data_IF_503703365428
#
_entry.id   IF_503703365428
#
_cell.length_a   1.000
_cell.length_b   1.000
_cell.length_c   1.000
_cell.angle_alpha   90.00
_cell.angle_beta   90.00
_cell.angle_gamma   90.00
#
_symmetry.space_group_name_H-M   'P 1'
#
loop_
_entity.id
_entity.type
_entity.pdbx_description
1 polymer ?
#
# COMPACT_ATOMS: atom_id res chain seq x y z
N UNK A 1 8.73 -9.58 -8.84
CA UNK A 1 9.74 -9.15 -7.59
C UNK A 1 8.86 -7.94 -6.34
N UNK A 2 9.26 -6.65 -7.15
CA UNK A 2 8.41 -5.53 -6.78
C UNK A 2 6.83 -5.65 -6.34
N UNK A 3 6.47 -6.03 -7.55
CA UNK A 3 4.87 -6.91 -7.43
C UNK A 3 4.71 -7.36 -6.11
N UNK A 4 5.69 -8.11 -5.95
CA UNK A 4 4.90 -8.87 -4.70
C UNK A 4 5.51 -8.38 -3.28
N UNK A 5 6.96 -7.55 -3.26
CA UNK A 5 7.15 -6.37 -2.17
C UNK A 5 5.87 -5.41 -1.87
N UNK A 6 5.44 -5.20 -2.91
CA UNK A 6 4.26 -3.73 -2.84
C UNK A 6 3.12 -5.06 -2.44
N UNK A 7 3.01 -6.05 -3.04
CA UNK A 7 1.17 -6.56 -2.57
C UNK A 7 1.16 -6.95 -1.37
N UNK A 8 2.03 -7.67 -0.99
CA UNK A 8 2.22 -8.46 0.30
C UNK A 8 3.10 -7.68 1.43
N UNK A 9 3.91 -6.97 0.94
CA UNK A 9 4.51 -5.82 2.29
C UNK A 9 3.73 -4.88 2.70
N UNK A 10 3.92 -3.63 1.58
CA UNK A 10 3.85 -2.57 1.64
C UNK A 10 2.15 -2.51 2.30
N UNK A 11 1.33 -3.06 1.53
CA UNK A 11 -0.45 -3.34 2.28
C UNK A 11 -0.34 -3.65 3.59
N UNK A 12 0.52 -4.45 4.57
CA UNK A 12 0.41 -4.29 5.85
C UNK A 12 1.31 -3.47 6.76
N UNK A 13 2.10 -2.22 5.95
CA UNK A 13 3.00 -1.58 7.09
C UNK A 13 2.27 -0.98 8.04
N UNK A 14 1.17 -0.60 7.96
CA UNK A 14 -0.09 0.33 8.69
C UNK A 14 -0.19 -0.50 9.96
N UNK A 15 -0.08 -2.33 9.94
CA UNK A 15 -0.73 -2.96 10.88
C UNK A 15 0.56 -2.79 11.77
N UNK A 16 1.66 -2.94 11.75
CA UNK A 16 3.02 -3.47 12.26
C UNK A 16 3.08 -2.60 13.59
N UNK A 17 2.49 -1.82 13.97
CA UNK A 17 2.70 -1.40 15.50
C UNK A 17 1.30 -1.72 16.51
N UNK A 18 0.25 -2.18 15.26
CA UNK A 18 -1.26 -2.73 16.33
C UNK A 18 -1.10 -3.97 16.95
N UNK A 19 0.23 -4.84 16.28
CA UNK A 19 0.55 -5.98 16.57
C UNK A 19 1.84 -6.07 17.52
N UNK A 20 2.95 -4.99 17.30
CA UNK A 20 3.55 -4.13 17.79
C UNK A 20 3.67 -4.17 19.66
N UNK A 21 2.35 -3.20 20.19
CA UNK A 21 1.77 -3.36 21.38
C UNK A 21 1.22 -4.30 22.20
N UNK A 22 0.96 -5.14 21.51
CA UNK A 22 0.79 -6.57 22.35
C UNK A 22 2.53 -7.44 22.64
N UNK A 23 3.30 -7.72 22.37
CA UNK A 23 4.51 -7.83 22.66
C UNK A 23 5.09 -7.54 23.54
N UNK A 24 6.05 -8.48 24.91
CA UNK A 24 6.43 -8.25 25.69
C UNK A 24 7.66 -7.10 25.35
N UNK A 25 7.68 -6.32 26.25
CA UNK A 25 8.86 -4.48 25.77
C UNK A 25 10.26 -5.77 25.74
N UNK A 26 10.42 -6.71 26.82
CA UNK A 26 12.07 -7.22 26.75
C UNK A 26 12.11 -8.04 25.14
N UNK A 27 11.32 -8.04 24.00
CA UNK A 27 11.07 -9.18 22.82
C UNK A 27 12.18 -7.79 21.96
N UNK A 28 12.86 -8.63 21.62
CA UNK A 28 13.99 -8.36 20.22
C UNK A 28 13.48 -7.80 19.44
N UNK A 29 13.49 -6.67 18.57
CA UNK A 29 13.24 -6.16 17.84
C UNK A 29 13.66 -6.83 16.17
N UNK A 30 15.22 -7.59 16.11
CA UNK A 30 15.46 -7.80 15.20
C UNK A 30 14.42 -9.74 15.07
N UNK A 31 14.16 -10.07 16.09
CA UNK A 31 13.66 -11.32 16.15
C UNK A 31 11.94 -11.06 15.77
N UNK A 32 11.20 -10.33 16.27
CA UNK A 32 10.47 -9.55 15.60
C UNK A 32 10.32 -9.71 14.20
N UNK A 33 11.18 -8.50 13.24
CA UNK A 33 11.45 -8.66 11.82
C UNK A 33 11.52 -10.01 11.08
N UNK A 34 12.25 -10.46 11.99
CA UNK A 34 13.03 -12.27 10.80
C UNK A 34 11.60 -12.99 10.96
N UNK A 35 10.80 -12.83 12.32
CA UNK A 35 9.56 -14.21 12.08
C UNK A 35 8.81 -13.21 11.45
N UNK A 36 8.35 -12.42 11.52
CA UNK A 36 6.93 -11.66 10.87
C UNK A 36 7.66 -12.04 9.37
N UNK A 37 8.76 -11.49 8.70
CA UNK A 37 9.02 -11.89 7.82
C UNK A 37 9.40 -12.62 6.51
N UNK A 38 9.71 -13.65 7.91
CA UNK A 38 9.99 -15.36 7.33
C UNK A 38 8.32 -15.97 7.10
N UNK A 39 7.68 -15.26 7.75
CA UNK A 39 6.65 -15.86 8.06
C UNK A 39 5.46 -15.39 7.04
N UNK A 40 5.09 -14.15 6.69
CA UNK A 40 4.66 -14.07 5.50
C UNK A 40 5.54 -13.83 4.06
N UNK A 41 7.24 -14.16 3.96
CA UNK A 41 8.01 -14.50 2.63
C UNK A 41 7.88 -15.56 2.49
N UNK A 42 7.44 -16.60 2.73
CA UNK A 42 8.06 -18.46 2.83
C UNK A 42 6.88 -18.86 2.34
N UNK A 43 5.17 -18.82 2.60
CA UNK A 43 4.28 -19.46 2.05
C UNK A 43 4.30 -18.65 0.43
N UNK A 44 4.46 -17.35 0.58
CA UNK A 44 4.17 -16.32 -0.67
C UNK A 44 5.00 -16.82 -1.53
N UNK A 45 6.52 -16.45 -1.20
CA UNK A 45 7.20 -17.41 -2.15
C UNK A 45 7.22 -19.20 -2.86
N UNK A 46 6.97 -19.76 -2.21
CA UNK A 46 6.73 -21.33 -2.68
C UNK A 46 5.27 -20.89 -3.87
N UNK A 47 4.00 -20.39 -2.96
CA UNK A 47 3.01 -19.87 -4.49
C UNK A 47 3.57 -19.67 -5.17
N UNK A 48 4.34 -18.03 -5.55
CA UNK A 48 5.13 -17.67 -6.85
C UNK A 48 5.55 -18.72 -7.52
N UNK A 49 6.34 -19.61 -6.77
CA UNK A 49 7.26 -20.43 -7.13
C UNK A 49 5.99 -21.40 -8.29
N UNK A 50 5.31 -21.74 -7.61
CA UNK A 50 4.50 -22.92 -8.44
C UNK A 50 3.81 -22.51 -8.97
N UNK A 51 3.37 -20.99 -9.23
CA UNK A 51 2.42 -20.10 -10.12
C UNK A 51 3.27 -19.95 -11.79
N UNK A 52 4.26 -19.71 -10.75
CA UNK A 52 5.62 -19.32 -12.66
C UNK A 52 5.97 -20.60 -13.29
N UNK A 53 5.93 -21.80 -12.53
CA UNK A 53 6.01 -23.23 -13.22
C UNK A 53 4.79 -23.51 -13.68
N UNK A 54 3.57 -23.16 -13.27
CA UNK A 54 2.26 -23.58 -13.68
C UNK A 54 1.98 -22.64 -15.48
N UNK A 55 2.12 -21.12 -15.10
CA UNK A 55 2.58 -20.67 -16.26
C UNK A 55 3.09 -20.70 -16.97
N UNK A 56 4.06 -21.07 -17.18
CA UNK A 56 5.26 -21.71 -18.27
C UNK A 56 5.31 -22.92 -19.09
N UNK A 57 4.29 -23.80 -18.48
CA UNK A 57 4.16 -25.33 -18.12
C UNK A 57 2.76 -25.23 -19.09
N UNK A 58 1.98 -24.37 -18.89
CA UNK A 58 0.27 -24.14 -19.90
C UNK A 58 0.30 -22.81 -20.54
N UNK A 59 0.69 -22.59 -21.61
CA UNK A 59 0.55 -21.01 -22.10
C UNK A 59 -1.49 -20.67 -22.45
N UNK A 60 -2.11 -21.63 -22.50
CA UNK A 60 -3.56 -21.22 -22.67
C UNK A 60 -4.24 -21.12 -21.35
N UNK A 61 -3.63 -21.69 -20.38
CA UNK A 61 -3.98 -21.17 -19.02
C UNK A 61 -3.86 -20.01 -18.36
N UNK A 62 -2.47 -19.83 -18.82
CA UNK A 62 -1.44 -17.97 -18.52
C UNK A 62 -2.56 -17.44 -19.22
N UNK A 63 -2.90 -17.55 -20.61
CA UNK A 63 -3.76 -16.53 -21.16
C UNK A 63 -4.97 -15.97 -20.48
N UNK A 64 -5.62 -17.54 -20.02
CA UNK A 64 -7.02 -17.44 -19.64
C UNK A 64 -6.93 -16.52 -18.31
N UNK A 65 -5.70 -16.79 -17.65
CA UNK A 65 -5.88 -16.34 -16.14
C UNK A 65 -5.33 -15.27 -15.94
N UNK A 66 -5.01 -14.16 -17.33
CA UNK A 66 -4.71 -13.23 -17.25
C UNK A 66 -6.07 -12.39 -17.64
N UNK A 67 -7.24 -13.03 -17.77
CA UNK A 67 -8.27 -12.10 -18.48
C UNK A 67 -9.23 -12.82 -17.14
N UNK A 68 -9.38 -13.67 -16.52
CA UNK A 68 -9.86 -14.62 -15.38
C UNK A 68 -9.40 -15.38 -15.02
N UNK A 69 -8.27 -15.20 -14.11
CA UNK A 69 -7.41 -15.31 -13.06
C UNK A 69 -8.51 -17.03 -12.37
N UNK A 70 -9.70 -16.34 -11.68
CA UNK A 70 -10.38 -17.39 -10.96
C UNK A 70 -11.12 -18.66 -11.69
N UNK A 71 -11.75 -18.09 -13.13
CA UNK A 71 -12.39 -18.54 -13.64
C UNK A 71 -11.61 -20.11 -14.57
N UNK A 72 -10.33 -19.54 -15.00
CA UNK A 72 -9.02 -20.37 -15.72
C UNK A 72 -8.98 -21.17 -14.61
N UNK A 73 -9.06 -20.97 -13.23
CA UNK A 73 -8.44 -21.89 -12.36
C UNK A 73 -9.65 -23.37 -12.02
N UNK A 74 -10.71 -22.59 -11.92
CA UNK A 74 -11.70 -22.99 -11.63
C UNK A 74 -12.23 -24.35 -13.11
N UNK A 75 -12.04 -24.10 -13.75
CA UNK A 75 -12.07 -24.82 -15.15
C UNK A 75 -11.22 -26.04 -15.05
N UNK A 76 -10.29 -25.79 -14.19
CA UNK A 76 -9.85 -27.13 -14.36
C UNK A 76 -10.59 -28.27 -13.16
N UNK A 77 -10.93 -27.92 -12.63
CA UNK A 77 -11.31 -29.18 -10.97
C UNK A 77 -12.85 -29.47 -11.71
N UNK A 78 -12.84 -30.63 -10.91
CA UNK A 78 -13.63 -31.47 -10.74
C UNK A 78 -14.91 -31.08 -10.04
N UNK A 79 -16.15 -31.45 -10.67
CA UNK A 79 -17.65 -30.91 -10.20
C UNK A 79 -17.41 -30.92 -8.46
N UNK A 80 -17.07 -32.04 -7.96
CA UNK A 80 -17.15 -32.07 -6.54
C UNK A 80 -15.86 -31.29 -5.64
N UNK A 81 -15.12 -30.56 -6.03
CA UNK A 81 -13.74 -29.88 -5.88
C UNK A 81 -14.35 -28.42 -6.31
N UNK A 82 -14.88 -28.62 -6.71
CA UNK A 82 -15.29 -26.59 -7.54
C UNK A 82 -16.35 -26.24 -6.66
N UNK A 83 -16.81 -26.67 -6.60
CA UNK A 83 -18.38 -26.02 -5.02
C UNK A 83 -17.39 -26.19 -4.06
N UNK A 84 -16.79 -27.07 -3.07
CA UNK A 84 -16.49 -26.45 -2.26
C UNK A 84 -15.15 -25.26 -1.77
N UNK A 85 -14.33 -25.53 -2.93
CA UNK A 85 -13.30 -24.43 -3.67
C UNK A 85 -13.96 -22.75 -4.17
N UNK A 86 -15.06 -22.91 -4.04
CA UNK A 86 -15.50 -21.78 -4.64
C UNK A 86 -16.32 -20.88 -3.39
N UNK A 87 -16.46 -21.73 -2.39
CA UNK A 87 -17.24 -21.52 -1.39
C UNK A 87 -16.35 -20.93 -0.53
N UNK A 88 -15.13 -21.09 -0.61
CA UNK A 88 -13.96 -21.05 0.66
C UNK A 88 -13.23 -19.68 -0.17
N UNK A 89 -13.23 -19.69 -1.53
CA UNK A 89 -12.73 -18.47 -1.96
C UNK A 89 -13.69 -17.66 -1.88
N UNK A 90 -14.99 -17.73 -1.91
CA UNK A 90 -15.77 -16.46 -1.95
C UNK A 90 -16.36 -16.09 -0.32
N UNK A 91 -15.92 -16.55 0.38
CA UNK A 91 -16.00 -16.02 1.89
C UNK A 91 -14.69 -15.36 2.29
N UNK A 92 -13.31 -16.03 1.67
CA UNK A 92 -11.73 -15.47 1.98
C UNK A 92 -12.05 -14.36 1.36
N UNK A 93 -12.44 -13.89 -0.12
CA UNK A 93 -12.56 -12.90 -0.57
C UNK A 93 -13.84 -11.54 0.22
N UNK A 94 -14.90 -11.85 0.49
CA UNK A 94 -15.90 -11.54 1.49
C UNK A 94 -15.04 -11.31 2.97
N UNK A 95 -14.05 -11.91 3.30
CA UNK A 95 -13.52 -11.45 5.12
C UNK A 95 -12.56 -10.44 4.67
N UNK A 96 -11.49 -10.82 3.69
CA UNK A 96 -10.50 -9.36 2.79
C UNK A 96 -11.73 -8.38 2.66
N UNK A 97 -12.31 -8.31 2.31
CA UNK A 97 -12.95 -6.88 1.85
C UNK A 97 -13.53 -6.86 2.45
N UNK A 98 -14.43 -7.60 3.64
CA UNK A 98 -15.08 -6.76 5.17
C UNK A 98 -14.04 -6.16 5.78
N UNK A 99 -12.51 -6.32 6.02
CA UNK A 99 -11.82 -6.59 6.99
C UNK A 99 -11.31 -4.79 6.35
N UNK A 100 -10.88 -4.73 5.17
CA UNK A 100 -10.38 -3.70 4.49
C UNK A 100 -11.70 -2.42 5.04
N UNK A 101 -12.89 -2.64 4.20
CA UNK A 101 -14.15 -1.60 4.94
C UNK A 101 -14.08 -1.40 6.03
N UNK A 102 -13.92 -2.31 7.19
CA UNK A 102 -13.70 -1.69 8.69
C UNK A 102 -12.35 -1.27 8.74
N UNK A 103 -11.36 -1.47 8.20
CA UNK A 103 -10.00 -0.53 8.96
C UNK A 103 -10.58 0.68 8.16
N UNK A 104 -10.55 1.22 6.97
CA UNK A 104 -11.27 2.30 6.28
C UNK A 104 -12.10 3.32 7.06
N UNK A 105 -13.47 2.23 7.83
CA UNK A 105 -13.58 3.22 8.35
C UNK A 105 -13.02 3.65 9.42
N UNK A 106 -12.38 3.30 10.66
CA UNK A 106 -11.86 3.55 11.80
C UNK A 106 -10.67 4.44 11.32
N UNK A 107 -9.97 4.15 10.21
CA UNK A 107 -9.22 5.49 9.50
C UNK A 107 -9.69 6.59 9.24
N UNK A 108 -10.88 6.78 9.18
CA UNK A 108 -11.76 8.28 8.57
C UNK A 108 -11.66 9.06 9.91
N UNK A 109 -12.30 7.87 10.77
CA UNK A 109 -13.04 8.10 12.25
C UNK A 109 -11.66 8.88 13.32
N UNK A 110 -10.39 8.18 12.71
CA UNK A 110 -9.30 8.76 13.50
C UNK A 110 -8.57 10.05 12.62
N UNK A 111 -8.86 10.29 11.75
CA UNK A 111 -8.46 11.68 10.83
C UNK A 111 -9.96 12.95 11.41
N UNK A 112 -10.57 12.31 12.46
CA UNK A 112 -11.59 13.54 13.18
C UNK A 112 -12.94 13.71 11.67
N UNK A 113 -13.14 12.95 10.69
CA UNK A 113 -14.02 13.38 9.76
C UNK A 113 -15.20 13.02 10.57
N UNK A 114 -16.17 14.13 10.75
CA UNK A 114 -17.41 13.71 11.21
C UNK A 114 -18.29 13.28 10.04
N UNK A 115 -17.92 11.69 9.56
CA UNK A 115 -18.49 11.01 8.82
C UNK A 115 -19.58 10.05 10.13
N UNK A 116 -20.57 9.58 9.67
CA UNK A 116 -21.62 8.74 10.48
C UNK A 116 -21.29 7.49 9.67
N UNK A 117 -21.15 6.32 10.35
CA UNK A 117 -20.70 4.88 9.92
C UNK A 117 -21.23 4.59 8.77
N UNK A 118 -22.70 4.86 8.24
CA UNK A 118 -23.40 4.57 7.09
C UNK A 118 -22.45 5.32 6.16
N UNK A 119 -22.48 6.82 6.18
CA UNK A 119 -22.16 7.32 5.20
C UNK A 119 -20.36 6.71 4.65
N UNK A 120 -19.71 6.63 5.83
CA UNK A 120 -18.70 5.98 5.55
C UNK A 120 -18.32 4.58 4.62
N UNK A 121 -19.49 3.88 4.38
CA UNK A 121 -19.63 2.45 4.57
C UNK A 121 -20.42 2.90 2.87
N UNK A 122 -21.23 3.77 2.60
CA UNK A 122 -21.65 4.20 1.62
C UNK A 122 -20.81 4.88 0.62
N UNK A 123 -19.70 5.65 1.02
CA UNK A 123 -18.87 5.90 0.25
C UNK A 123 -17.70 4.92 -0.40
N UNK A 124 -17.14 3.83 0.91
CA UNK A 124 -16.63 2.58 0.55
C UNK A 124 -17.29 1.64 -0.86
N UNK A 125 -18.77 1.17 -0.41
CA UNK A 125 -19.64 0.64 -1.28
C UNK A 125 -19.47 1.50 -2.79
N UNK A 126 -19.43 2.26 -2.60
CA UNK A 126 -19.62 3.55 -3.67
C UNK A 126 -17.61 3.09 -4.59
N UNK A 127 -16.76 3.61 -4.04
CA UNK A 127 -15.32 3.44 -4.87
C UNK A 127 -15.60 1.73 -5.31
N UNK A 128 -15.70 0.73 -4.86
CA UNK A 128 -15.89 -0.81 -4.52
C UNK A 128 -16.53 -0.97 -6.00
N UNK A 129 -17.50 -0.56 -5.90
CA UNK A 129 -18.69 -0.71 -7.20
C UNK A 129 -17.68 0.01 -8.51
N UNK A 130 -17.53 1.35 -8.60
CA UNK A 130 -16.90 1.85 -9.65
C UNK A 130 -15.38 1.15 -10.11
N UNK A 131 -14.14 0.73 -8.82
CA UNK A 131 -13.64 -0.37 -9.20
C UNK A 131 -14.41 -1.53 -9.89
N UNK A 132 -15.13 -2.62 -9.35
CA UNK A 132 -15.87 -3.57 -10.25
C UNK A 132 -16.24 -2.71 -11.13
N UNK A 133 -16.98 -1.93 -11.61
CA UNK A 133 -17.51 -1.51 -12.72
C UNK A 133 -16.43 -1.41 -13.90
N UNK A 134 -14.94 -0.77 -13.60
CA UNK A 134 -13.86 -0.56 -14.77
C UNK A 134 -13.91 -1.76 -14.78
N UNK A 135 -13.15 -2.79 -13.72
CA UNK A 135 -12.62 -3.91 -14.10
C UNK A 135 -13.61 -5.29 -15.68
N UNK A 136 -14.77 -4.79 -14.90
CA UNK A 136 -15.67 -5.59 -15.71
C UNK A 136 -16.46 -5.03 -17.03
N UNK A 137 -16.39 -3.72 -17.82
CA UNK A 137 -16.70 -3.15 -18.98
C UNK A 137 -16.17 -2.28 -19.45
N UNK A 138 -14.65 -1.80 -18.67
CA UNK A 138 -13.67 -0.70 -18.95
C UNK A 138 -12.32 -1.99 -19.96
N UNK A 139 -12.23 -2.63 -18.89
CA UNK A 139 -10.44 -3.25 -18.80
C UNK A 139 -10.76 -4.20 -19.68
N UNK A 140 -9.39 -4.25 -20.69
CA UNK A 140 -9.31 -5.47 -21.44
C UNK A 140 -8.36 -6.82 -20.67
N UNK A 141 -7.99 -6.33 -19.64
CA UNK A 141 -6.83 -7.21 -18.75
C UNK A 141 -7.14 -7.07 -17.34
N UNK A 142 -8.22 -8.09 -16.79
CA UNK A 142 -8.12 -7.84 -14.68
C UNK A 142 -6.57 -8.18 -14.83
N UNK A 143 -5.32 -8.71 -15.01
CA UNK A 143 -4.13 -8.68 -14.57
C UNK A 143 -3.59 -7.72 -15.02
N UNK A 144 -3.19 -7.24 -15.81
CA UNK A 144 -2.57 -5.76 -16.17
C UNK A 144 -2.94 -4.42 -15.14
N UNK A 145 -4.32 -4.71 -15.04
CA UNK A 145 -5.16 -3.50 -14.70
C UNK A 145 -4.84 -3.69 -12.88
N UNK A 146 -4.68 -4.92 -12.38
CA UNK A 146 -4.74 -4.83 -11.10
C UNK A 146 -3.08 -4.64 -10.95
N UNK A 147 -2.71 -5.01 -12.07
CA UNK A 147 -1.12 -4.74 -11.46
C UNK A 147 -0.55 -3.32 -11.75
N UNK A 148 -1.29 -2.36 -12.48
CA UNK A 148 -0.93 -1.15 -12.93
C UNK A 148 -1.67 -0.48 -11.12
N UNK A 149 -2.80 -0.61 -11.53
CA UNK A 149 -3.53 -0.37 -9.92
C UNK A 149 -2.55 -0.76 -8.27
N UNK A 150 -2.34 -1.50 -8.31
CA UNK A 150 -1.08 -1.77 -6.95
C UNK A 150 0.21 -1.08 -7.45
N UNK A 151 0.54 -0.87 -8.20
CA UNK A 151 1.56 -0.12 -8.48
C UNK A 151 1.27 1.01 -8.26
N UNK A 152 0.31 1.92 -8.88
CA UNK A 152 -0.18 3.43 -8.09
C UNK A 152 -0.16 3.45 -7.14
N UNK A 153 -0.81 2.31 -6.28
CA UNK A 153 -1.14 2.66 -5.10
C UNK A 153 0.37 2.67 -4.40
N UNK A 154 1.00 1.75 -4.82
CA UNK A 154 2.31 1.33 -3.59
C UNK A 154 3.31 2.54 -3.71
N UNK A 155 3.05 2.87 -4.79
CA UNK A 155 3.65 4.18 -4.95
C UNK A 155 3.79 5.27 -3.64
N UNK A 156 2.44 5.56 -2.82
CA UNK A 156 1.97 6.42 -2.36
C UNK A 156 2.25 5.33 -0.95
N UNK A 157 2.01 4.29 -0.74
CA UNK A 157 2.10 3.51 0.34
C UNK A 157 3.39 3.46 1.13
N UNK A 158 3.84 3.34 -0.25
CA UNK A 158 5.49 2.90 -0.24
C UNK A 158 6.35 4.53 0.12
N UNK A 159 6.17 5.10 -0.29
CA UNK A 159 6.69 6.42 -0.05
C UNK A 159 6.30 7.61 1.62
N UNK A 160 4.77 7.19 2.07
CA UNK A 160 4.09 7.28 3.39
C UNK A 160 5.03 6.25 4.64
N UNK A 161 5.50 4.78 4.08
CA UNK A 161 6.55 3.74 5.01
C UNK A 161 7.48 5.00 5.25
N UNK A 162 8.39 4.82 4.19
CA UNK A 162 9.82 5.21 4.06
C UNK A 162 9.55 6.58 4.69
N UNK A 163 8.91 7.77 4.71
CA UNK A 163 8.65 8.81 5.53
C UNK A 163 8.39 8.30 7.10
N UNK A 164 7.55 7.64 7.15
CA UNK A 164 7.52 6.79 8.77
C UNK A 164 8.77 6.33 9.42
N UNK A 165 9.59 5.58 8.38
CA UNK A 165 10.99 5.35 8.93
C UNK A 165 11.94 6.16 9.83
N UNK A 166 12.03 7.70 8.52
CA UNK A 166 12.62 8.63 8.74
C UNK A 166 11.87 9.09 10.33
N UNK A 167 11.08 9.35 10.32
CA UNK A 167 10.23 9.88 11.33
C UNK A 167 10.64 9.05 12.76
N UNK A 168 10.73 8.09 12.57
CA UNK A 168 11.07 6.94 13.26
C UNK A 168 12.36 7.10 14.51
N UNK A 169 13.33 7.54 13.22
CA UNK A 169 14.77 7.92 13.64
C UNK A 169 14.56 9.09 14.62
N UNK A 170 14.12 9.83 14.02
CA UNK A 170 13.70 11.32 14.83
C UNK A 170 13.29 11.34 16.27
N UNK A 171 11.64 10.18 16.14
CA UNK A 171 11.37 10.22 17.15
C UNK A 171 12.00 9.40 18.95
N UNK A 172 13.25 8.89 18.08
CA UNK A 172 14.27 8.18 19.09
C UNK A 172 14.85 9.09 19.62
N UNK A 173 15.61 10.14 18.78
CA UNK A 173 16.01 11.46 19.39
C UNK A 173 15.45 11.61 20.05
N UNK A 174 14.03 12.38 20.06
CA UNK A 174 13.58 12.78 21.01
C UNK A 174 13.00 11.72 22.15
N UNK A 175 13.18 10.91 22.58
CA UNK A 175 12.84 10.20 23.68
C UNK A 175 11.95 9.22 23.96
N UNK A 176 11.17 9.26 22.10
CA UNK A 176 9.44 8.72 21.94
C UNK A 176 8.77 9.58 23.12
N UNK A 177 8.96 11.12 22.77
CA UNK A 177 7.77 12.14 23.67
C UNK A 177 6.56 11.91 22.22
N UNK A 178 5.42 11.69 23.33
CA UNK A 178 4.10 11.13 22.39
C UNK A 178 3.36 12.71 23.00
N UNK A 179 4.30 14.10 23.32
CA UNK A 179 2.88 15.05 23.38
C UNK A 179 2.41 15.47 21.65
N UNK A 180 3.19 15.16 20.88
CA UNK A 180 3.10 15.49 19.86
C UNK A 180 1.66 14.84 19.26
N UNK A 181 1.51 13.68 19.88
CA UNK A 181 0.34 12.65 19.32
C UNK A 181 -0.83 13.25 20.36
N UNK A 182 -1.15 14.04 21.09
CA UNK A 182 -2.03 14.97 21.44
C UNK A 182 -2.61 15.50 20.86
N UNK A 183 -4.24 15.75 20.88
CA UNK A 183 -4.90 16.53 19.69
C UNK A 183 -4.11 18.20 19.66
N UNK A 184 -4.48 18.87 18.85
CA UNK A 184 -4.04 20.33 18.86
C UNK A 184 -5.00 21.27 20.52
N UNK A 185 -3.93 21.70 21.08
CA UNK A 185 -4.23 22.54 22.08
C UNK A 185 -3.64 21.52 23.16
N UNK A 186 -3.01 20.64 23.26
CA UNK A 186 -2.66 20.06 24.31
C UNK A 186 -1.47 19.43 24.02
N UNK A 187 -0.47 20.07 23.61
CA UNK A 187 0.99 19.49 23.12
C UNK A 187 1.07 19.48 21.78
N UNK A 188 0.24 18.48 21.59
CA UNK A 188 0.02 18.12 19.92
C UNK A 188 -0.48 19.02 18.48
N UNK A 189 -0.49 18.14 17.54
CA UNK A 189 -0.84 18.89 16.11
C UNK A 189 -1.37 17.94 15.00
N UNK A 190 -2.36 18.67 14.39
CA UNK A 190 -3.32 18.39 13.49
C UNK A 190 -2.55 17.43 12.01
N UNK A 191 -1.46 18.47 12.36
CA UNK A 191 -0.88 17.96 10.55
C UNK A 191 0.46 18.41 10.86
N UNK A 192 1.38 17.57 9.82
CA UNK A 192 3.19 18.28 9.44
C UNK A 192 2.91 18.17 7.81
N UNK A 193 3.40 19.87 7.53
CA UNK A 193 3.27 20.20 6.03
C UNK A 193 4.22 19.70 5.36
N UNK A 194 5.43 19.24 6.45
CA UNK A 194 7.01 19.14 5.94
C UNK A 194 6.68 17.56 5.54
N UNK A 195 6.17 16.92 5.79
CA UNK A 195 5.51 14.68 5.76
C UNK A 195 4.40 14.95 4.82
N UNK A 196 3.73 15.71 4.25
CA UNK A 196 3.30 15.97 3.36
C UNK A 196 3.22 16.66 2.12
N UNK A 197 4.02 17.76 2.24
CA UNK A 197 4.92 18.07 0.74
C UNK A 197 5.50 17.03 0.57
N UNK A 198 6.32 16.54 1.48
CA UNK A 198 7.31 15.18 1.02
C UNK A 198 6.79 14.18 0.30
N UNK A 199 5.15 13.67 0.85
CA UNK A 199 4.49 12.87 0.31
C UNK A 199 4.15 12.88 -0.99
N UNK A 200 3.25 14.42 -1.25
CA UNK A 200 3.00 14.56 -2.55
C UNK A 200 4.19 14.56 -3.99
N UNK A 201 5.31 15.52 -3.22
CA UNK A 201 5.99 15.13 -4.69
C UNK A 201 6.48 14.15 -4.92
N UNK A 202 6.85 12.82 -3.43
CA UNK A 202 7.00 11.77 -3.54
C UNK A 202 6.53 10.85 -4.52
N UNK A 203 4.89 11.07 -4.36
CA UNK A 203 4.30 10.49 -5.28
C UNK A 203 3.81 11.24 -6.47
N UNK A 204 3.92 12.25 -7.11
CA UNK A 204 4.18 13.03 -8.70
C UNK A 204 5.25 12.10 -8.99
N UNK A 205 6.31 11.84 -8.67
CA UNK A 205 7.77 11.45 -9.24
C UNK A 205 7.45 9.70 -9.08
N UNK A 206 7.10 9.62 -7.95
CA UNK A 206 6.88 7.86 -8.80
C UNK A 206 5.80 7.15 -9.29
N UNK A 207 4.46 8.21 -9.55
CA UNK A 207 3.54 8.28 -10.44
C UNK A 207 4.43 8.68 -11.68
N UNK A 208 5.40 9.18 -12.23
CA UNK A 208 5.99 9.48 -13.18
C UNK A 208 7.02 8.77 -13.41
N UNK A 209 6.99 8.15 -12.83
CA UNK A 209 8.11 6.70 -12.68
C UNK A 209 7.72 5.51 -12.65
N UNK A 210 6.75 5.31 -12.46
CA UNK A 210 6.30 3.45 -13.26
C UNK A 210 5.57 3.53 -14.39
N UNK A 211 5.17 2.68 -14.93
CA UNK A 211 4.68 1.86 -16.05
C UNK A 211 3.30 1.19 -15.71
N UNK A 212 2.34 1.18 -16.92
CA UNK A 212 1.16 0.57 -16.62
C UNK A 212 0.99 -0.44 -18.23
N UNK A 213 0.34 -1.04 -17.99
CA UNK A 213 0.02 -1.97 -19.16
C UNK A 213 -1.48 -1.92 -19.24
N UNK A 214 -2.18 -1.16 -18.68
CA UNK A 214 -3.78 -0.27 -18.73
C UNK A 214 -3.51 0.37 -19.59
N UNK A 215 -4.13 0.56 -20.82
CA UNK A 215 -4.34 1.98 -21.65
C UNK A 215 -4.53 3.12 -20.79
N UNK A 216 -5.60 2.76 -20.14
CA UNK A 216 -6.26 4.84 -18.97
C UNK A 216 -5.20 5.17 -17.89
N UNK A 217 -4.84 3.82 -17.33
CA UNK A 217 -3.96 4.05 -16.23
C UNK A 217 -2.75 4.87 -16.53
N UNK A 218 -2.02 4.14 -17.80
CA UNK A 218 -0.74 4.73 -18.84
C UNK A 218 -0.97 5.89 -19.07
N UNK A 219 -1.90 6.73 -18.79
CA UNK A 219 -2.64 8.57 -19.34
C UNK A 219 -2.04 9.15 -17.75
N UNK A 220 -2.28 8.53 -16.68
CA UNK A 220 -1.69 9.46 -15.36
C UNK A 220 -0.82 8.86 -14.98
N UNK A 221 0.27 7.86 -15.62
CA UNK A 221 1.12 7.51 -15.15
C UNK A 221 2.96 7.04 -16.08
N UNK A 222 3.89 7.48 -15.53
CA UNK A 222 4.75 7.31 -16.49
C UNK A 222 5.28 8.63 -17.51
N UNK A 223 5.02 9.83 -16.89
CA UNK A 223 5.08 11.02 -17.64
C UNK A 223 6.38 11.39 -17.89
N UNK A 224 7.22 11.17 -16.82
CA UNK A 224 8.18 11.06 -16.63
C UNK A 224 9.24 10.68 -17.59
N UNK A 225 8.82 9.10 -18.27
CA UNK A 225 9.55 8.08 -18.64
C UNK A 225 9.26 8.33 -20.25
N UNK A 226 10.70 8.17 -20.66
CA UNK A 226 11.29 8.28 -22.41
C UNK A 226 10.69 7.58 -23.06
N UNK A 227 10.16 7.59 -24.05
CA UNK A 227 10.02 5.76 -25.19
C UNK A 227 10.56 5.03 -25.34
N UNK A 228 12.33 5.07 -25.11
CA UNK A 228 13.12 4.15 -24.54
C UNK A 228 12.95 3.37 -23.50
N UNK A 229 12.94 4.31 -22.32
CA UNK A 229 12.81 4.41 -20.84
C UNK A 229 11.71 3.30 -20.25
N UNK A 230 10.55 3.12 -21.41
CA UNK A 230 9.33 2.72 -21.03
C UNK A 230 9.48 1.00 -21.31
N UNK A 231 10.11 0.68 -22.04
CA UNK A 231 10.52 -0.80 -22.53
C UNK A 231 11.42 -1.09 -22.26
N UNK A 232 12.73 -0.27 -20.87
CA UNK A 232 13.31 -1.15 -19.93
C UNK A 232 12.94 -1.72 -18.93
N UNK A 233 13.68 -2.83 -18.63
CA UNK A 233 13.47 -3.70 -17.69
C UNK A 233 13.17 -3.27 -16.19
N UNK A 234 13.47 -1.67 -15.88
CA UNK A 234 13.80 -1.53 -14.42
C UNK A 234 12.17 -0.38 -14.24
N UNK A 235 11.34 0.08 -15.73
CA UNK A 235 10.31 0.66 -15.78
C UNK A 235 9.44 -0.16 -15.69
N UNK A 236 9.45 -1.81 -16.51
CA UNK A 236 8.29 -2.78 -16.70
C UNK A 236 8.18 -3.68 -14.75
N UNK A 237 9.34 -3.02 -14.32
CA UNK A 237 9.23 -3.52 -13.23
C UNK A 237 8.73 -2.76 -11.77
N UNK A 238 8.03 -1.69 -12.17
CA UNK A 238 8.02 -0.40 -11.30
C UNK A 238 9.11 -0.06 -10.65
N UNK A 239 10.10 -0.12 -10.71
CA UNK A 239 10.98 0.36 -9.82
C UNK A 239 10.99 1.87 -9.83
N UNK A 240 9.83 2.70 -10.09
CA UNK A 240 9.39 3.93 -9.63
C UNK A 240 8.74 4.02 -7.84
N UNK A 241 8.29 2.62 -7.95
CA UNK A 241 8.30 2.81 -6.13
C UNK A 241 9.32 2.70 -5.32
N UNK A 242 10.09 2.05 -5.39
CA UNK A 242 11.29 2.75 -4.46
C UNK A 242 11.94 3.97 -4.84
N UNK A 243 11.83 4.36 -6.33
CA UNK A 243 12.25 5.76 -6.28
C UNK A 243 11.52 6.99 -5.25
N UNK A 244 10.10 6.64 -5.41
CA UNK A 244 8.93 7.56 -4.73
C UNK A 244 9.43 7.60 -3.15
N UNK A 245 9.41 5.69 -2.83
CA UNK A 245 10.44 6.27 -1.14
C UNK A 245 11.57 6.32 -0.62
N UNK A 246 12.47 6.22 -1.37
CA UNK A 246 13.59 7.16 -1.65
C UNK A 246 13.59 8.53 -1.31
N UNK A 247 12.66 9.36 -2.51
CA UNK A 247 12.57 10.56 -2.74
C UNK A 247 11.96 11.35 -1.48
N UNK A 248 10.86 10.52 -0.99
CA UNK A 248 9.84 11.25 0.40
C UNK A 248 10.88 10.75 1.49
N UNK A 249 12.01 9.75 1.78
CA UNK A 249 12.61 9.62 2.88
C UNK A 249 13.69 11.00 2.67
N UNK A 250 14.11 10.99 1.93
CA UNK A 250 15.39 11.94 1.46
C UNK A 250 15.15 13.39 2.29
N UNK A 251 13.57 13.69 1.10
CA UNK A 251 12.99 15.28 1.07
C UNK A 251 12.22 15.49 2.60
N UNK A 252 12.27 14.12 3.20
CA UNK A 252 11.39 14.67 5.02
C UNK A 252 12.51 14.54 5.38
N UNK A 253 13.99 13.90 5.41
CA UNK A 253 15.02 14.04 5.86
C UNK A 253 15.65 15.50 6.03
N UNK A 254 15.59 15.86 4.79
CA UNK A 254 16.21 16.96 4.25
C UNK A 254 15.55 18.20 5.21
N UNK A 255 13.99 18.47 4.89
CA UNK A 255 13.40 19.42 5.36
C UNK A 255 13.47 19.53 6.67
N UNK A 256 13.60 18.14 7.46
CA UNK A 256 13.77 18.18 8.90
C UNK A 256 15.02 18.10 10.00
N UNK A 257 16.15 17.92 9.08
CA UNK A 257 17.23 17.13 9.76
C UNK A 257 18.39 18.82 9.36
N UNK A 258 18.14 19.22 7.71
CA UNK A 258 18.92 20.33 7.35
C UNK A 258 18.50 21.38 7.46
N UNK A 259 17.76 21.46 6.93
CA UNK A 259 16.43 22.96 7.12
C UNK A 259 16.02 23.08 8.39
N UNK A 260 16.04 22.62 9.20
CA UNK A 260 15.58 22.62 10.65
C UNK A 260 13.97 23.30 10.85
N UNK A 261 13.06 22.50 9.41
CA UNK A 261 11.67 23.54 9.54
C UNK A 261 10.95 22.37 10.62
N UNK A 262 11.60 21.88 11.68
CA UNK A 262 11.17 21.56 12.87
C UNK A 262 10.26 22.26 13.32
N UNK A 263 8.59 21.88 13.43
CA UNK A 263 8.16 22.57 13.90
C UNK A 263 7.79 22.38 15.85
N UNK A 264 7.86 22.85 16.17
CA UNK A 264 8.10 22.89 17.69
C UNK A 264 6.34 22.48 18.39
N UNK A 265 6.46 21.28 18.88
CA UNK A 265 4.97 21.35 19.77
C UNK A 265 4.19 22.84 20.30
N UNK A 266 3.12 22.76 20.06
CA UNK A 266 2.05 23.34 20.47
C UNK A 266 1.80 23.60 22.06
N UNK A 267 3.12 23.93 23.00
CA UNK A 267 2.74 24.22 24.33
C UNK A 267 1.40 24.87 25.13
N UNK A 268 0.95 24.14 26.01
CA UNK A 268 -0.11 24.84 26.22
C UNK A 268 -0.04 26.02 27.14
N UNK A 269 0.28 27.12 26.48
CA UNK A 269 0.57 28.33 27.61
C UNK A 269 1.02 29.61 26.21
N UNK A 270 1.06 29.76 25.25
CA UNK A 270 1.76 30.45 23.84
C UNK A 270 0.50 30.47 22.76
N UNK A 271 -0.57 31.39 23.94
CA UNK A 271 -1.39 32.26 23.09
C UNK A 271 -0.62 33.15 21.93
N UNK A 272 -1.02 33.24 20.63
CA UNK A 272 -0.25 33.98 20.13
C UNK A 272 -1.37 35.62 20.53
N UNK A 273 -0.32 36.75 21.20
CA UNK A 273 -0.89 38.19 21.43
C UNK A 273 -0.54 38.00 19.29
#
# INVERSE_FOLDING_TARGET
>A
MVMAMTMVGLGFLNYGGDFARYLPRKTAAGKVIFWTSLGISLPVSILLILGALLADSNPELSGAAASEPIAALTSFLPFWFYVPFSIVIIISLLAAAITGVYSSGLALLAMGVPASRSTTTAINAVIIAFGAFYLLFVSDSFLATFQSFLATVSVVLGSMGAIQLVDFARQKRLHWNTDMAQPAGLGGRNGRWTALLSLFVASVIGMGTITSGDPWIAHLVGFLLTAETKTSVFATANIGVVVAMLVGAALYAILTYICHCDVPPIKKGESHE
#
